data_IF_631733177625
#
_entry.id   IF_631733177625
#
_cell.length_a   1.000
_cell.length_b   1.000
_cell.length_c   1.000
_cell.angle_alpha   90.00
_cell.angle_beta   90.00
_cell.angle_gamma   90.00
#
_symmetry.space_group_name_H-M   'P 1'
#
loop_
_entity.id
_entity.type
_entity.pdbx_description
1 polymer ?
#
# COMPACT_ATOMS: atom_id res chain seq x y z
N UNK A 1 -6.01 6.94 -1.00
CA UNK A 1 -4.95 6.86 -0.39
C UNK A 1 -5.48 8.45 0.35
N UNK A 2 -5.31 8.38 1.66
CA UNK A 2 -5.62 9.57 2.50
C UNK A 2 -4.40 10.37 2.89
N UNK A 3 -4.40 11.90 3.24
CA UNK A 3 -2.93 12.26 3.73
C UNK A 3 -2.61 11.85 4.72
N UNK A 4 -3.53 11.30 5.90
CA UNK A 4 -2.85 10.69 7.06
C UNK A 4 -2.50 9.61 6.76
N UNK A 5 -3.02 8.71 5.86
CA UNK A 5 -2.69 7.22 5.26
C UNK A 5 -0.74 7.32 4.76
N UNK A 6 -0.62 8.22 4.01
CA UNK A 6 1.18 8.66 3.14
C UNK A 6 1.63 9.30 5.11
N UNK A 7 1.08 9.84 5.69
CA UNK A 7 1.97 9.93 6.88
C UNK A 7 2.25 8.78 7.78
N UNK A 8 1.28 7.80 7.75
CA UNK A 8 1.94 6.74 8.15
C UNK A 8 2.83 6.24 7.84
N UNK A 9 2.92 6.01 6.47
CA UNK A 9 3.75 4.99 5.88
C UNK A 9 5.08 5.85 5.58
N UNK A 10 4.93 7.19 5.42
CA UNK A 10 6.10 7.74 6.06
C UNK A 10 6.68 7.42 7.65
N UNK A 11 6.24 7.90 8.59
CA UNK A 11 6.75 7.35 9.84
C UNK A 11 7.17 5.98 10.07
N UNK A 12 6.23 4.86 9.16
CA UNK A 12 6.69 3.56 9.17
C UNK A 12 8.36 2.97 8.20
N UNK A 13 8.87 4.60 7.66
CA UNK A 13 9.77 4.37 6.81
C UNK A 13 9.77 3.82 5.60
N UNK A 14 8.62 3.50 5.20
CA UNK A 14 8.10 3.00 3.43
C UNK A 14 7.91 3.60 2.89
N UNK A 15 8.03 4.85 2.92
CA UNK A 15 7.80 6.32 1.52
C UNK A 15 9.20 6.94 1.97
N UNK A 16 10.36 6.90 1.31
CA UNK A 16 11.39 8.20 1.60
C UNK A 16 10.74 9.20 1.46
N UNK A 17 11.13 10.78 2.18
CA UNK A 17 11.09 11.62 2.02
C UNK A 17 11.76 12.42 2.61
N UNK A 18 11.55 13.70 2.32
CA UNK A 18 12.38 15.10 2.57
C UNK A 18 11.83 16.11 3.09
N UNK A 19 11.52 16.66 4.27
CA UNK A 19 11.24 18.40 5.03
C UNK A 19 11.60 19.47 4.26
N UNK A 20 10.60 19.76 3.39
CA UNK A 20 11.06 21.55 3.03
C UNK A 20 9.86 22.37 3.53
N UNK A 21 10.28 23.14 4.43
CA UNK A 21 9.88 23.71 4.98
C UNK A 21 8.57 23.31 5.93
N UNK A 22 7.47 23.59 5.55
CA UNK A 22 6.04 22.80 6.19
C UNK A 22 5.64 21.65 5.75
N UNK A 23 6.44 21.70 4.25
CA UNK A 23 5.75 20.52 3.29
C UNK A 23 7.22 18.89 3.56
N UNK A 24 6.39 17.94 3.45
CA UNK A 24 6.84 16.65 3.14
C UNK A 24 6.75 16.16 1.69
N UNK A 25 7.87 16.48 1.07
CA UNK A 25 7.96 15.60 0.01
C UNK A 25 8.55 14.61 -0.23
N UNK A 26 8.32 13.20 -1.12
CA UNK A 26 8.34 12.24 -1.21
C UNK A 26 8.96 12.33 -3.13
N UNK A 27 9.71 11.48 -2.53
CA UNK A 27 10.62 10.49 -4.30
C UNK A 27 9.77 10.66 -4.99
N UNK A 28 9.38 10.39 -6.21
CA UNK A 28 8.51 9.25 -7.32
C UNK A 28 9.14 8.11 -6.82
N UNK A 29 10.22 7.86 -7.31
CA UNK A 29 10.74 6.42 -6.86
C UNK A 29 10.60 5.48 -6.06
N UNK A 30 10.15 6.33 -4.94
CA UNK A 30 10.02 5.46 -3.58
C UNK A 30 8.69 4.97 -3.40
N UNK A 31 7.75 6.27 -3.72
CA UNK A 31 6.56 5.36 -4.33
C UNK A 31 6.05 4.53 -4.96
N UNK A 32 7.26 4.30 -6.60
CA UNK A 32 6.93 3.29 -6.96
C UNK A 32 7.48 2.23 -6.47
N UNK A 33 8.43 2.18 -6.05
CA UNK A 33 8.99 0.84 -5.49
C UNK A 33 7.92 0.19 -4.29
N UNK A 34 7.15 1.48 -3.62
CA UNK A 34 6.38 1.10 -2.62
C UNK A 34 4.88 0.30 -3.11
N UNK A 35 4.75 0.71 -4.37
CA UNK A 35 3.45 0.41 -5.41
C UNK A 35 3.90 -0.81 -5.68
N UNK A 36 5.01 -1.12 -6.44
CA UNK A 36 5.56 -2.38 -6.96
C UNK A 36 5.42 -3.63 -5.80
N UNK A 37 6.21 -3.45 -4.72
CA UNK A 37 6.11 -3.94 -3.55
C UNK A 37 4.68 -4.46 -2.70
N UNK A 38 3.64 -3.38 -3.02
CA UNK A 38 2.28 -4.03 -2.71
C UNK A 38 1.43 -4.86 -3.53
N UNK A 39 1.64 -4.44 -5.22
CA UNK A 39 0.57 -5.68 -6.01
C UNK A 39 1.21 -7.14 -5.82
N UNK A 40 2.11 -7.66 -5.43
CA UNK A 40 1.85 -9.15 -5.24
C UNK A 40 1.25 -9.28 -4.15
N UNK A 41 1.78 -8.75 -2.65
CA UNK A 41 0.58 -8.61 -1.96
C UNK A 41 -0.57 -8.68 -1.49
N UNK A 42 -1.24 -7.60 -2.31
CA UNK A 42 -2.60 -7.51 -2.25
C UNK A 42 -3.44 -8.92 -3.40
N UNK A 43 -2.58 -9.02 -4.51
CA UNK A 43 -3.30 -10.00 -4.98
C UNK A 43 -3.04 -11.04 -4.50
N UNK A 44 -2.14 -11.94 -3.59
CA UNK A 44 -2.26 -13.30 -2.71
C UNK A 44 -3.61 -12.73 -1.78
N UNK A 45 -3.14 -11.83 -1.07
CA UNK A 45 -4.35 -11.85 -0.53
C UNK A 45 -5.60 -11.94 -0.29
N UNK A 46 -6.46 -11.26 -1.78
CA UNK A 46 -7.39 -11.09 -2.65
C UNK A 46 -7.55 -12.26 -3.14
N UNK A 47 -6.13 -13.46 -3.64
CA UNK A 47 -6.83 -15.22 -3.80
C UNK A 47 -7.26 -15.73 -2.89
N UNK A 48 -6.10 -15.53 -1.80
CA UNK A 48 -7.12 -16.41 -0.50
C UNK A 48 -8.30 -16.08 -0.05
N UNK A 49 -8.93 -14.43 -0.06
CA UNK A 49 -9.97 -14.04 0.47
C UNK A 49 -10.98 -14.74 -0.93
N UNK A 50 -10.59 -14.81 -1.95
CA UNK A 50 -11.90 -15.77 -3.07
C UNK A 50 -11.84 -16.61 -3.25
N UNK A 51 -10.30 -17.80 -2.76
CA UNK A 51 -11.21 -19.33 -2.56
C UNK A 51 -11.46 -19.65 -1.20
N UNK A 52 -11.67 -18.59 0.26
CA UNK A 52 -12.62 -19.05 1.31
C UNK A 52 -13.83 -18.55 0.60
N UNK A 53 -13.93 -17.63 -0.09
CA UNK A 53 -15.24 -17.26 -0.42
C UNK A 53 -16.22 -18.66 -1.16
N UNK A 54 -14.96 -19.26 -2.44
CA UNK A 54 -15.63 -20.03 -3.23
C UNK A 54 -15.60 -21.46 -2.10
N UNK A 55 -15.05 -21.75 -0.93
CA UNK A 55 -14.87 -22.81 -0.27
C UNK A 55 -16.81 -22.86 0.76
N UNK A 56 -16.84 -21.43 1.11
CA UNK A 56 -17.85 -21.04 1.82
C UNK A 56 -19.28 -21.06 0.64
N UNK A 57 -19.22 -21.69 -0.30
CA UNK A 57 -20.27 -21.16 -1.46
C UNK A 57 -20.73 -20.00 -1.56
N UNK A 58 -20.29 -18.78 -1.02
CA UNK A 58 -20.72 -17.23 -0.86
C UNK A 58 -20.85 -17.01 -2.68
N UNK A 59 -20.68 -17.61 -3.73
CA UNK A 59 -20.54 -17.12 -4.73
C UNK A 59 -22.07 -17.25 -5.72
N UNK A 60 -22.72 -16.06 -6.02
CA UNK A 60 -23.60 -16.48 -7.30
C UNK A 60 -23.09 -15.38 -7.83
#
# INVERSE_FOLDING_TARGET
MSRPQVRKLMDRGLLEFRKVGTHHRIRVSSIRAFLDAERPRRREAMADLAAVQNELGLTE
#
